data_IF_315441658975
#
_entry.id   IF_315441658975
#
_cell.length_a   1.000
_cell.length_b   1.000
_cell.length_c   1.000
_cell.angle_alpha   90.00
_cell.angle_beta   90.00
_cell.angle_gamma   90.00
#
_symmetry.space_group_name_H-M   'P 1'
#
loop_
_entity.id
_entity.type
_entity.pdbx_description
1 polymer ?
#
# COMPACT_ATOMS: atom_id res chain seq x y z
N UNK A 1 -36.86 -6.57 -36.99
CA UNK A 1 -37.82 -7.65 -37.31
C UNK A 1 -39.26 -7.65 -36.13
N UNK A 2 -38.56 -7.90 -34.75
CA UNK A 2 -39.62 -7.63 -33.84
C UNK A 2 -40.58 -6.69 -33.81
N UNK A 3 -40.14 -5.70 -34.32
CA UNK A 3 -41.14 -4.61 -34.38
C UNK A 3 -42.28 -4.35 -35.34
N UNK A 4 -42.52 -5.04 -36.57
CA UNK A 4 -43.51 -4.74 -37.37
C UNK A 4 -44.37 -6.06 -36.77
N UNK A 5 -44.49 -6.85 -35.75
CA UNK A 5 -45.31 -8.13 -35.54
C UNK A 5 -46.31 -7.25 -34.52
N UNK A 6 -45.96 -6.65 -33.43
CA UNK A 6 -46.53 -5.66 -32.79
C UNK A 6 -47.63 -4.88 -33.21
N UNK A 7 -47.34 -4.63 -34.31
CA UNK A 7 -48.35 -3.35 -35.10
C UNK A 7 -50.03 -3.92 -35.63
N UNK A 8 -49.30 -5.39 -36.46
CA UNK A 8 -50.25 -6.17 -36.58
C UNK A 8 -51.91 -6.94 -36.21
N UNK A 9 -51.24 -7.01 -34.73
CA UNK A 9 -52.37 -7.14 -33.78
C UNK A 9 -53.15 -6.36 -33.53
N UNK A 10 -52.53 -4.47 -32.83
CA UNK A 10 -53.22 -4.20 -33.12
C UNK A 10 -53.79 -3.02 -33.49
N UNK A 11 -53.51 -3.07 -35.24
CA UNK A 11 -54.68 -3.13 -36.32
C UNK A 11 -55.52 -3.86 -36.43
N UNK A 12 -55.63 -5.25 -36.27
CA UNK A 12 -56.04 -6.06 -36.05
C UNK A 12 -57.27 -6.26 -35.26
N UNK A 13 -57.19 -5.72 -33.53
CA UNK A 13 -58.03 -5.65 -32.74
C UNK A 13 -58.64 -4.71 -32.85
N UNK A 14 -58.41 -3.39 -33.82
CA UNK A 14 -58.96 -1.73 -33.97
C UNK A 14 -59.94 -2.29 -35.27
N UNK A 15 -59.66 -2.77 -36.18
CA UNK A 15 -60.08 -3.35 -37.52
C UNK A 15 -61.65 -4.34 -36.73
N UNK A 16 -61.58 -4.98 -35.95
CA UNK A 16 -62.21 -6.29 -35.21
C UNK A 16 -63.03 -5.49 -34.50
N UNK A 17 -62.45 -4.61 -33.68
CA UNK A 17 -63.92 -3.69 -33.30
C UNK A 17 -64.79 -2.77 -33.60
N UNK A 18 -63.99 -2.46 -34.78
CA UNK A 18 -64.43 -1.02 -35.90
C UNK A 18 -65.43 -1.78 -36.60
N UNK A 19 -65.23 -3.20 -37.16
CA UNK A 19 -65.93 -3.93 -38.09
C UNK A 19 -67.27 -4.48 -36.90
N UNK A 20 -66.93 -4.56 -36.05
CA UNK A 20 -68.14 -5.17 -35.15
C UNK A 20 -68.76 -4.45 -34.67
N UNK A 21 -69.07 -2.50 -34.06
CA UNK A 21 -69.24 -1.85 -33.64
C UNK A 21 -70.52 -1.12 -35.03
N UNK A 22 -69.61 -1.33 -36.32
CA UNK A 22 -70.37 -0.84 -37.61
C UNK A 22 -71.48 -1.64 -38.08
N UNK A 23 -70.51 -3.22 -38.14
CA UNK A 23 -71.72 -4.44 -38.36
C UNK A 23 -72.84 -4.39 -37.25
N UNK A 24 -72.71 -4.22 -35.87
CA UNK A 24 -73.84 -4.08 -34.89
C UNK A 24 -74.46 -3.12 -35.57
N UNK A 25 -74.30 -1.91 -35.16
CA UNK A 25 -75.02 -0.80 -35.87
C UNK A 25 -75.81 -0.76 -37.28
N UNK A 26 -75.68 -1.22 -37.96
CA UNK A 26 -75.98 -1.50 -39.48
C UNK A 26 -77.20 -2.84 -39.21
N UNK A 27 -76.94 -3.89 -38.24
CA UNK A 27 -77.62 -4.88 -38.03
C UNK A 27 -79.26 -4.26 -37.37
N UNK A 28 -78.89 -3.09 -36.32
CA UNK A 28 -79.28 -2.75 -35.08
C UNK A 28 -80.27 -1.87 -35.68
N UNK A 29 -80.05 -0.75 -36.42
CA UNK A 29 -81.01 0.29 -37.96
C UNK A 29 -81.64 -0.37 -38.95
N UNK A 30 -81.16 -1.34 -39.15
CA UNK A 30 -81.76 -2.30 -40.21
C UNK A 30 -82.86 -3.34 -39.50
N UNK A 31 -82.58 -3.71 -38.69
CA UNK A 31 -83.98 -3.68 -37.47
C UNK A 31 -84.84 -3.16 -36.96
N UNK A 32 -84.40 -1.95 -36.67
CA UNK A 32 -85.35 -0.66 -36.45
C UNK A 32 -86.69 -0.41 -37.26
N UNK A 33 -85.49 -0.21 -38.57
CA UNK A 33 -86.29 0.11 -40.20
C UNK A 33 -87.36 -0.38 -40.57
N UNK A 34 -87.02 -1.76 -40.30
CA UNK A 34 -88.20 -3.48 -41.04
C UNK A 34 -89.12 -3.14 -39.83
N UNK A 35 -89.21 -3.24 -38.54
CA UNK A 35 -90.00 -3.66 -37.23
C UNK A 35 -90.67 -2.21 -36.83
N UNK A 36 -90.11 -0.94 -37.20
CA UNK A 36 -91.29 0.12 -36.87
C UNK A 36 -91.52 1.12 -37.67
N UNK A 37 -90.99 0.92 -39.39
CA UNK A 37 -91.26 1.83 -40.63
C UNK A 37 -90.30 2.81 -40.82
N UNK A 38 -90.86 3.98 -41.59
CA UNK A 38 -90.24 5.44 -41.81
C UNK A 38 -90.72 6.28 -41.18
N UNK A 39 -90.01 6.71 -40.42
CA UNK A 39 -89.63 8.10 -39.54
C UNK A 39 -91.42 8.72 -39.15
N UNK A 40 -91.95 7.58 -38.04
CA UNK A 40 -93.56 7.93 -37.67
C UNK A 40 -93.29 9.45 -37.39
N UNK A 41 -94.04 10.44 -37.53
CA UNK A 41 -94.59 11.35 -36.11
C UNK A 41 -94.62 11.50 -35.17
N UNK A 42 -94.82 10.36 -34.19
CA UNK A 42 -95.68 9.96 -33.36
C UNK A 42 -93.94 9.86 -32.43
N UNK A 43 -94.20 10.80 -30.93
CA UNK A 43 -93.10 11.28 -30.09
C UNK A 43 -92.52 10.43 -29.31
N UNK A 44 -93.57 9.00 -29.22
CA UNK A 44 -92.92 7.65 -28.80
C UNK A 44 -91.76 7.17 -29.30
N UNK A 45 -91.94 6.93 -30.69
CA UNK A 45 -90.80 6.50 -31.39
C UNK A 45 -89.64 6.70 -31.53
N UNK A 46 -89.56 8.53 -31.15
CA UNK A 46 -88.62 8.98 -31.05
C UNK A 46 -87.80 9.06 -29.43
N UNK A 47 -88.04 8.46 -28.92
CA UNK A 47 -88.07 8.03 -27.01
C UNK A 47 -87.42 6.81 -27.35
N UNK A 48 -87.75 6.07 -28.10
CA UNK A 48 -86.94 4.80 -28.25
C UNK A 48 -86.06 4.27 -28.79
N UNK A 49 -85.73 5.07 -30.22
CA UNK A 49 -84.85 5.97 -31.39
C UNK A 49 -83.39 6.06 -30.47
N UNK A 50 -83.82 7.22 -29.84
CA UNK A 50 -82.74 7.77 -28.43
C UNK A 50 -82.20 7.26 -27.78
N UNK A 51 -83.10 6.39 -27.08
CA UNK A 51 -82.78 4.88 -25.91
C UNK A 51 -81.79 4.34 -26.79
N UNK A 52 -82.22 3.73 -27.94
CA UNK A 52 -81.62 2.27 -28.74
C UNK A 52 -80.18 2.64 -29.35
N UNK A 53 -80.21 4.20 -29.85
CA UNK A 53 -78.69 4.94 -29.94
C UNK A 53 -77.86 5.34 -28.94
N UNK A 54 -78.48 5.78 -27.72
CA UNK A 54 -77.79 5.79 -26.61
C UNK A 54 -77.48 4.65 -26.02
N UNK A 55 -77.84 3.72 -26.31
CA UNK A 55 -77.74 2.14 -25.80
C UNK A 55 -76.56 1.54 -26.75
N UNK A 56 -76.42 2.05 -27.62
CA UNK A 56 -75.02 1.99 -28.75
C UNK A 56 -74.31 2.32 -29.03
N UNK A 57 -74.09 4.21 -28.69
CA UNK A 57 -72.73 4.87 -28.05
C UNK A 57 -72.36 4.52 -26.78
N UNK A 58 -72.89 3.88 -25.24
CA UNK A 58 -72.60 3.32 -24.26
C UNK A 58 -72.12 2.31 -24.70
N UNK A 59 -72.52 1.08 -25.10
CA UNK A 59 -71.82 -0.16 -25.77
C UNK A 59 -70.45 -0.31 -26.51
N UNK A 60 -70.33 1.22 -28.04
CA UNK A 60 -69.37 1.35 -28.57
C UNK A 60 -68.45 2.29 -27.59
N UNK A 61 -68.35 3.34 -26.23
CA UNK A 61 -67.89 4.44 -25.93
C UNK A 61 -67.14 3.24 -24.62
N UNK A 62 -67.91 1.89 -24.24
CA UNK A 62 -67.21 1.14 -22.98
C UNK A 62 -66.22 -0.17 -23.82
N UNK A 63 -66.66 -0.51 -24.94
CA UNK A 63 -65.24 -0.96 -25.98
C UNK A 63 -64.19 -0.45 -26.12
N UNK A 64 -64.50 0.91 -26.39
CA UNK A 64 -63.33 1.91 -26.60
C UNK A 64 -62.33 2.01 -25.23
N UNK A 65 -62.85 2.08 -24.22
CA UNK A 65 -62.18 1.94 -22.95
C UNK A 65 -61.67 1.07 -22.74
N UNK A 66 -62.21 -0.10 -22.89
CA UNK A 66 -61.97 -1.59 -22.91
C UNK A 66 -60.42 -1.29 -23.68
N UNK A 67 -60.99 -1.40 -25.02
CA UNK A 67 -59.70 -1.32 -25.97
C UNK A 67 -58.05 0.11 -25.32
N UNK A 68 -58.42 0.31 -24.76
CA UNK A 68 -57.37 1.57 -24.38
C UNK A 68 -56.84 1.45 -23.37
N UNK A 69 -57.93 0.84 -22.09
CA UNK A 69 -56.69 -0.09 -20.77
C UNK A 69 -56.24 -1.38 -21.17
N UNK A 70 -56.40 -2.12 -22.15
CA UNK A 70 -55.62 -3.58 -22.80
C UNK A 70 -54.34 -2.87 -22.92
N UNK A 71 -54.51 -1.49 -24.50
CA UNK A 71 -53.59 -1.11 -24.26
C UNK A 71 -52.43 -0.38 -23.59
N UNK A 72 -52.82 0.36 -22.48
CA UNK A 72 -52.03 0.96 -21.70
C UNK A 72 -51.61 -0.23 -20.98
N UNK A 73 -52.21 -1.56 -20.88
CA UNK A 73 -51.67 -2.44 -19.63
C UNK A 73 -50.55 -2.99 -20.70
N UNK A 74 -50.38 -3.52 -22.07
CA UNK A 74 -49.47 -3.78 -22.90
C UNK A 74 -48.45 -2.70 -23.06
N UNK A 75 -48.77 -1.51 -23.18
CA UNK A 75 -47.49 -0.57 -23.15
C UNK A 75 -46.84 -0.59 -21.74
N UNK A 76 -47.52 -0.66 -20.54
CA UNK A 76 -46.70 -1.17 -19.32
C UNK A 76 -46.04 -1.62 -19.36
N UNK A 77 -46.24 -3.32 -19.65
CA UNK A 77 -45.70 -4.62 -19.53
C UNK A 77 -44.43 -4.19 -20.48
N UNK A 78 -44.49 -3.69 -21.84
CA UNK A 78 -43.37 -3.60 -22.55
C UNK A 78 -42.31 -2.72 -22.38
N UNK A 79 -43.15 -1.53 -21.26
CA UNK A 79 -41.62 -0.35 -20.50
C UNK A 79 -40.56 -1.35 -19.66
N UNK A 80 -41.92 -1.61 -18.84
CA UNK A 80 -41.04 -3.03 -17.50
C UNK A 80 -40.33 -3.77 -18.19
N UNK A 81 -40.34 -4.35 -19.48
CA UNK A 81 -38.99 -5.41 -19.94
C UNK A 81 -38.09 -4.20 -20.52
N UNK A 82 -38.24 -3.45 -21.14
CA UNK A 82 -36.83 -2.63 -21.64
C UNK A 82 -36.48 -1.84 -20.42
N UNK A 83 -36.89 -1.90 -19.53
CA UNK A 83 -36.66 -0.99 -17.99
C UNK A 83 -35.55 -2.34 -17.56
N UNK A 84 -36.02 -3.52 -17.57
CA UNK A 84 -35.26 -4.66 -16.43
C UNK A 84 -33.97 -4.71 -17.86
N UNK A 85 -34.67 -4.96 -19.14
CA UNK A 85 -33.01 -5.42 -20.11
C UNK A 85 -32.14 -3.91 -20.02
N UNK A 86 -32.66 -2.97 -19.56
CA UNK A 86 -31.66 -1.52 -19.51
C UNK A 86 -30.88 -1.93 -18.28
N UNK A 87 -31.77 -2.21 -17.07
CA UNK A 87 -30.80 -2.02 -15.89
C UNK A 87 -29.82 -3.53 -15.95
N UNK A 88 -30.03 -4.66 -16.48
CA UNK A 88 -29.43 -5.96 -16.64
C UNK A 88 -27.97 -5.60 -17.39
N UNK A 89 -28.54 -4.66 -18.67
CA UNK A 89 -27.06 -4.05 -19.54
C UNK A 89 -26.05 -3.21 -18.64
N UNK A 90 -26.56 -2.28 -18.27
CA UNK A 90 -26.06 -0.98 -17.40
C UNK A 90 -25.99 -1.68 -15.93
N UNK A 91 -26.19 -2.73 -14.90
CA UNK A 91 -25.40 -3.61 -14.09
C UNK A 91 -24.23 -4.14 -14.96
N UNK A 92 -24.18 -4.93 -16.21
CA UNK A 92 -23.17 -5.58 -16.71
C UNK A 92 -21.93 -4.62 -17.18
N UNK A 93 -22.78 -3.31 -17.62
CA UNK A 93 -21.49 -2.20 -18.49
C UNK A 93 -20.55 -1.92 -16.85
N UNK A 94 -21.50 -1.70 -15.62
CA UNK A 94 -21.23 -1.17 -14.59
C UNK A 94 -20.15 -2.45 -13.65
N UNK A 95 -20.72 -3.51 -13.49
CA UNK A 95 -19.36 -4.23 -13.33
C UNK A 95 -18.41 -4.68 -13.74
N UNK A 96 -18.22 -4.27 -15.76
CA UNK A 96 -17.22 -4.39 -16.80
C UNK A 96 -16.47 -2.84 -16.24
N UNK A 97 -16.72 -2.15 -16.17
CA UNK A 97 -15.83 -0.40 -15.64
C UNK A 97 -15.41 -1.01 -13.85
N UNK A 98 -16.25 -1.44 -13.03
CA UNK A 98 -15.41 -1.42 -12.10
C UNK A 98 -14.34 -2.53 -12.06
N UNK A 99 -14.32 -3.85 -12.76
CA UNK A 99 -13.31 -4.88 -12.61
C UNK A 99 -12.06 -4.12 -13.74
N UNK A 100 -12.01 -3.19 -14.61
CA UNK A 100 -11.64 -2.25 -15.48
C UNK A 100 -10.35 -1.36 -14.30
N UNK A 101 -11.46 -0.58 -13.73
CA UNK A 101 -11.23 0.43 -12.68
C UNK A 101 -10.07 -0.49 -11.54
N UNK A 102 -10.50 -1.71 -11.25
CA UNK A 102 -9.55 -2.21 -10.32
C UNK A 102 -8.01 -3.11 -10.83
N UNK A 103 -8.14 -3.19 -12.02
CA UNK A 103 -6.83 -3.82 -12.95
C UNK A 103 -6.05 -3.12 -12.61
N UNK A 104 -6.34 -1.32 -13.67
CA UNK A 104 -5.91 -0.25 -13.51
C UNK A 104 -5.39 -0.08 -11.90
N UNK A 105 -6.09 0.32 -11.09
CA UNK A 105 -5.44 0.49 -10.08
C UNK A 105 -4.16 -0.18 -9.68
N UNK A 106 -4.49 -1.69 -9.43
CA UNK A 106 -3.33 -2.45 -9.23
C UNK A 106 -2.27 -2.62 -10.19
N UNK A 107 -2.53 -2.18 -11.54
CA UNK A 107 -1.61 -2.18 -12.16
C UNK A 107 -0.28 -0.69 -11.70
N UNK A 108 -1.45 0.18 -11.78
CA UNK A 108 -0.30 1.76 -11.43
C UNK A 108 0.37 1.37 -9.63
N UNK A 109 -0.44 0.72 -9.18
CA UNK A 109 0.82 0.26 -7.63
C UNK A 109 1.33 -0.29 -8.07
N UNK A 110 1.77 -1.58 -8.64
CA UNK A 110 2.80 -2.00 -9.82
C UNK A 110 3.83 -1.10 -10.00
N UNK A 111 3.69 -0.20 -10.51
CA UNK A 111 4.46 0.71 -11.28
C UNK A 111 4.99 1.48 -10.59
N UNK A 112 4.05 1.82 -9.73
CA UNK A 112 4.64 2.90 -8.52
C UNK A 112 5.93 2.06 -7.62
N UNK A 113 5.67 0.54 -6.99
CA UNK A 113 6.92 -0.28 -6.27
C UNK A 113 7.96 -0.55 -7.11
N UNK A 114 8.01 -0.39 -8.87
CA UNK A 114 8.57 -0.48 -9.62
C UNK A 114 9.71 1.05 -9.65
N UNK A 115 9.06 2.06 -9.92
CA UNK A 115 9.66 3.34 -9.69
C UNK A 115 10.71 3.35 -8.47
N UNK A 116 9.89 2.82 -7.23
CA UNK A 116 10.60 2.92 -5.99
C UNK A 116 11.83 2.64 -5.64
N UNK A 117 11.69 1.24 -6.18
CA UNK A 117 12.67 0.18 -6.87
C UNK A 117 14.10 0.90 -7.24
N UNK A 118 13.47 1.88 -8.50
CA UNK A 118 14.53 2.46 -9.37
C UNK A 118 14.97 3.81 -8.98
N UNK A 119 14.11 4.17 -8.27
CA UNK A 119 14.70 5.57 -7.50
C UNK A 119 15.78 5.34 -6.10
N UNK A 120 15.84 3.72 -5.76
CA UNK A 120 16.92 3.53 -5.06
C UNK A 120 17.64 2.41 -5.35
N UNK A 121 18.16 2.87 -6.58
CA UNK A 121 19.43 1.93 -8.01
C UNK A 121 19.08 0.47 -8.10
N UNK A 122 17.85 0.67 -7.84
CA UNK A 122 17.42 -1.08 -7.72
C UNK A 122 18.06 -1.87 -6.52
N UNK A 123 18.42 -1.12 -5.75
CA UNK A 123 19.15 -2.20 -4.72
C UNK A 123 18.62 -3.20 -3.69
N UNK A 124 17.33 -3.19 -3.64
CA UNK A 124 15.88 -3.99 -3.46
C UNK A 124 15.41 -4.26 -4.32
N UNK A 125 14.28 -5.17 -4.09
CA UNK A 125 13.09 -6.11 -4.27
C UNK A 125 12.36 -5.87 -3.23
N UNK A 126 10.63 -6.13 -3.46
CA UNK A 126 9.92 -6.22 -3.04
C UNK A 126 9.58 -7.45 -3.72
N UNK A 127 9.22 -8.73 -2.33
CA UNK A 127 8.96 -10.22 -2.61
C UNK A 127 8.07 -10.59 -2.79
N UNK A 128 6.79 -10.12 -2.40
CA UNK A 128 5.22 -10.27 -2.95
C UNK A 128 4.39 -9.04 -3.14
N UNK A 129 4.71 -8.45 -4.57
CA UNK A 129 3.81 -6.88 -4.96
C UNK A 129 2.12 -6.99 -4.11
N UNK A 130 1.76 -8.61 -4.52
CA UNK A 130 0.50 -8.86 -4.85
C UNK A 130 -0.36 -8.97 -3.55
N UNK A 131 0.39 -9.14 -2.44
CA UNK A 131 0.25 -9.48 -1.02
C UNK A 131 0.27 -7.99 -0.25
N UNK A 132 1.04 -7.02 -0.45
CA UNK A 132 1.65 -5.95 -0.61
C UNK A 132 0.90 -4.88 -0.85
N UNK A 133 -0.09 -5.20 -1.80
CA UNK A 133 -1.56 -4.45 -2.20
C UNK A 133 -2.22 -4.78 -1.57
N UNK A 134 -2.61 -6.03 -1.33
CA UNK A 134 -3.81 -6.27 -0.35
C UNK A 134 -4.02 -6.05 1.15
N UNK A 135 -2.22 -5.52 1.94
CA UNK A 135 -2.61 -5.33 2.68
C UNK A 135 -2.55 -4.12 2.90
N UNK A 136 -2.44 -3.26 1.95
CA UNK A 136 -2.53 -1.77 1.85
C UNK A 136 -4.17 -1.57 1.43
N UNK A 137 -4.57 -2.16 0.77
CA UNK A 137 -6.42 -2.07 0.24
C UNK A 137 -6.84 -3.54 0.39
N UNK A 138 -7.18 -4.28 1.97
CA UNK A 138 -7.87 -5.17 2.17
C UNK A 138 -9.21 -5.14 1.58
N UNK A 139 -9.76 -4.45 1.24
CA UNK A 139 -11.15 -4.97 0.95
C UNK A 139 -11.18 -4.41 -0.76
N UNK A 140 -10.11 -4.16 -1.54
CA UNK A 140 -10.05 -4.44 -3.01
C UNK A 140 -10.29 -5.76 -3.39
N UNK A 141 -10.88 -6.04 -4.48
CA UNK A 141 -11.54 -6.91 -5.31
C UNK A 141 -11.81 -6.89 -6.94
N UNK A 142 -12.03 -7.65 -7.32
CA UNK A 142 -12.64 -7.50 -8.82
C UNK A 142 -14.15 -7.20 -8.89
N UNK A 143 -14.37 -6.84 -7.58
CA UNK A 143 -15.73 -6.88 -7.76
C UNK A 143 -16.29 -5.20 -6.45
N UNK A 144 -15.19 -4.82 -6.03
CA UNK A 144 -14.87 -3.53 -4.84
C UNK A 144 -13.38 -3.16 -4.92
N UNK A 145 -14.05 -1.60 -5.07
CA UNK A 145 -13.00 -1.10 -5.30
C UNK A 145 -13.05 0.52 -4.44
N UNK A 146 -11.96 0.13 -3.69
CA UNK A 146 -12.11 1.52 -2.59
C UNK A 146 -10.37 2.25 -2.74
N UNK A 147 -10.62 3.29 -3.45
CA UNK A 147 -9.33 4.26 -3.99
C UNK A 147 -8.34 5.05 -2.24
N UNK A 148 -9.36 5.27 -1.46
CA UNK A 148 -8.70 5.88 0.09
C UNK A 148 -8.61 4.20 0.82
N UNK A 149 -7.17 4.50 2.07
CA UNK A 149 -7.17 3.45 2.82
C UNK A 149 -6.85 4.25 3.97
N UNK A 150 -7.87 4.23 5.11
CA UNK A 150 -7.55 4.74 6.35
C UNK A 150 -6.43 4.35 7.25
N UNK A 151 -5.74 5.23 8.11
CA UNK A 151 -4.53 4.93 8.60
C UNK A 151 -5.30 4.47 10.68
N UNK A 152 -5.45 3.56 10.45
CA UNK A 152 -5.97 2.60 11.84
C UNK A 152 -4.60 2.78 13.00
N UNK A 153 -4.35 3.25 13.82
CA UNK A 153 -3.02 3.51 14.46
C UNK A 153 -3.66 2.65 16.07
N UNK A 154 -4.81 2.52 16.40
CA UNK A 154 -5.60 1.95 17.65
C UNK A 154 -4.72 0.56 17.99
N UNK A 155 -4.00 0.29 19.03
CA UNK A 155 -3.82 -0.70 19.35
C UNK A 155 -4.61 -2.58 19.03
N UNK A 156 -6.06 -1.90 19.23
CA UNK A 156 -6.92 -3.24 18.96
C UNK A 156 -7.18 -3.78 17.69
N UNK A 157 -7.23 -2.29 16.89
CA UNK A 157 -8.10 -2.51 15.63
C UNK A 157 -6.74 -2.19 14.66
N UNK A 158 -5.42 -2.06 14.38
CA UNK A 158 -4.47 -1.38 13.96
C UNK A 158 -4.54 -2.26 12.29
N UNK A 159 -4.11 -1.06 11.79
CA UNK A 159 -4.38 -1.87 10.37
C UNK A 159 -2.78 -1.89 9.44
N UNK A 160 -2.31 -2.06 8.28
CA UNK A 160 -1.01 -2.26 7.79
C UNK A 160 -0.21 -0.92 7.89
N UNK A 161 -1.11 0.30 7.41
CA UNK A 161 -0.94 1.82 7.44
C UNK A 161 0.35 1.81 8.67
N UNK A 162 -1.08 1.44 9.29
CA UNK A 162 -1.05 2.60 11.00
C UNK A 162 0.33 1.09 11.44
N UNK A 163 0.53 0.14 11.52
CA UNK A 163 1.64 -0.72 11.66
C UNK A 163 2.86 0.41 11.17
N UNK A 164 2.74 0.50 9.95
CA UNK A 164 4.03 1.22 9.28
C UNK A 164 4.03 2.27 9.94
N UNK A 165 2.90 3.41 10.65
CA UNK A 165 3.05 4.53 10.78
C UNK A 165 4.10 4.46 12.77
N UNK A 166 3.02 3.46 13.06
CA UNK A 166 3.68 3.52 14.62
C UNK A 166 5.03 2.70 14.71
N UNK A 167 5.82 2.41 13.80
CA UNK A 167 7.46 1.58 13.17
C UNK A 167 8.02 3.01 13.16
N UNK A 168 7.77 4.24 11.90
CA UNK A 168 8.33 4.97 11.49
C UNK A 168 8.25 6.21 13.01
N UNK A 169 7.18 6.03 13.48
CA UNK A 169 7.00 7.35 14.75
C UNK A 169 7.52 6.68 15.77
N UNK A 170 7.94 5.72 15.97
CA UNK A 170 9.13 5.04 17.11
C UNK A 170 10.23 5.43 16.35
N UNK A 171 10.61 5.68 15.23
CA UNK A 171 12.09 5.75 14.69
C UNK A 171 12.48 6.96 14.94
N UNK A 172 11.61 7.96 14.43
CA UNK A 172 11.10 9.12 14.72
C UNK A 172 11.63 9.61 16.07
N UNK A 173 10.99 9.16 17.41
CA UNK A 173 11.00 9.70 18.38
C UNK A 173 12.37 9.05 19.00
N UNK A 174 13.07 8.25 18.79
CA UNK A 174 14.80 7.80 18.90
C UNK A 174 15.53 8.41 18.20
N UNK A 175 15.22 8.95 17.00
CA UNK A 175 15.99 10.08 16.10
C UNK A 175 16.20 11.68 17.02
N UNK A 176 14.89 11.96 17.35
CA UNK A 176 15.15 12.91 18.24
C UNK A 176 15.57 13.07 19.41
N UNK A 177 15.52 11.65 20.52
CA UNK A 177 15.82 11.55 21.56
C UNK A 177 16.17 10.25 22.08
N UNK A 178 17.40 10.53 21.81
CA UNK A 178 18.21 8.80 21.94
C UNK A 178 18.24 7.93 23.12
N UNK A 179 18.13 6.73 23.04
CA UNK A 179 17.82 5.66 25.05
C UNK A 179 19.20 6.09 25.12
N UNK A 180 19.90 6.62 26.45
CA UNK A 180 21.00 6.04 26.94
C UNK A 180 21.05 5.06 27.65
N UNK A 181 20.49 4.28 27.72
CA UNK A 181 20.64 2.67 28.43
C UNK A 181 21.23 1.34 27.22
N UNK A 182 21.84 0.43 28.05
CA UNK A 182 22.25 -0.62 27.34
C UNK A 182 21.75 -1.27 26.58
N UNK A 183 20.13 -1.32 26.83
CA UNK A 183 18.97 -2.10 25.42
C UNK A 183 18.96 -1.23 25.01
N UNK A 184 19.70 -0.07 24.19
CA UNK A 184 19.26 0.93 23.11
C UNK A 184 19.65 0.05 21.58
N UNK A 185 20.63 -0.81 21.73
CA UNK A 185 20.83 -1.13 20.03
C UNK A 185 19.82 -2.64 19.76
N UNK A 186 19.37 -3.33 20.84
CA UNK A 186 18.66 -4.51 21.23
C UNK A 186 17.11 -3.73 20.83
N UNK A 187 17.00 -2.91 21.48
CA UNK A 187 15.43 -2.18 20.52
C UNK A 187 15.39 -1.55 19.29
N UNK A 188 16.45 -0.82 18.88
CA UNK A 188 16.43 -0.86 17.60
C UNK A 188 16.49 -1.93 16.68
N UNK A 189 17.40 -2.56 16.43
CA UNK A 189 17.65 -3.38 15.68
C UNK A 189 16.27 -4.11 15.65
N UNK A 190 15.62 -4.12 16.50
CA UNK A 190 13.97 -5.12 16.67
C UNK A 190 13.33 -4.17 16.07
N UNK A 191 13.29 -2.83 16.22
CA UNK A 191 12.27 -2.06 15.57
C UNK A 191 12.83 -1.64 13.58
N UNK A 192 13.76 -2.00 13.57
CA UNK A 192 14.31 -2.07 11.93
C UNK A 192 14.01 -3.08 11.34
N UNK A 193 13.83 -4.44 12.33
CA UNK A 193 13.83 -5.87 11.41
C UNK A 193 12.28 -5.40 11.30
N UNK A 194 11.55 -5.56 12.45
CA UNK A 194 9.60 -5.44 11.97
C UNK A 194 9.81 -4.41 10.95
N UNK A 195 10.12 -3.25 10.76
CA UNK A 195 9.73 -2.42 9.65
C UNK A 195 10.32 -2.85 8.51
N UNK A 196 11.39 -3.75 8.40
CA UNK A 196 11.95 -4.58 7.52
C UNK A 196 10.69 -5.74 6.90
N UNK A 197 10.37 -6.42 7.70
CA UNK A 197 9.39 -7.18 7.84
C UNK A 197 8.16 -6.69 6.97
N UNK A 198 7.60 -5.85 7.91
CA UNK A 198 6.27 -5.31 7.56
C UNK A 198 6.40 -4.54 6.20
N UNK A 199 7.59 -3.79 5.42
CA UNK A 199 7.72 -3.63 4.08
C UNK A 199 7.95 -5.12 2.78
N UNK A 200 8.03 -6.24 3.24
CA UNK A 200 8.65 -7.11 2.89
C UNK A 200 9.56 -7.11 1.83
N UNK A 201 10.73 -6.14 2.25
CA UNK A 201 11.80 -5.95 1.20
C UNK A 201 13.17 -6.72 1.69
N UNK A 202 13.46 -7.35 0.04
CA UNK A 202 14.90 -8.04 -0.01
C UNK A 202 16.16 -7.69 -0.76
N UNK A 203 16.70 -7.28 -0.31
CA UNK A 203 18.27 -6.70 -0.70
C UNK A 203 18.99 -7.57 -2.05
N UNK A 204 19.59 -6.67 -2.74
CA UNK A 204 19.93 -7.64 -4.45
C UNK A 204 21.02 -6.83 -4.51
N UNK A 205 21.74 -6.26 -4.09
CA UNK A 205 22.71 -5.59 -4.44
C UNK A 205 23.83 -6.69 -4.17
N UNK A 206 25.29 -6.10 -4.31
CA UNK A 206 26.77 -6.86 -3.56
C UNK A 206 26.52 -6.65 -2.04
N UNK A 207 27.39 -7.69 -1.35
CA UNK A 207 27.25 -7.78 -0.09
C UNK A 207 28.16 -6.54 0.48
N UNK A 208 28.12 -5.98 1.26
CA UNK A 208 28.60 -5.10 2.28
C UNK A 208 28.75 -5.01 3.34
N UNK A 209 30.19 -4.66 4.16
CA UNK A 209 30.13 -4.41 5.30
C UNK A 209 28.52 -3.88 6.28
N UNK A 210 28.74 -4.26 7.34
CA UNK A 210 27.41 -3.71 8.30
C UNK A 210 26.10 -4.33 7.70
N UNK A 211 25.91 -5.10 6.42
CA UNK A 211 24.73 -5.67 6.27
C UNK A 211 24.17 -7.01 6.85
N UNK A 212 22.53 -6.63 7.36
CA UNK A 212 21.93 -7.16 7.79
C UNK A 212 21.02 -8.31 7.59
N UNK A 213 21.96 -9.42 8.10
CA UNK A 213 20.70 -10.69 7.78
C UNK A 213 19.88 -10.89 8.86
N UNK A 214 18.51 -11.23 8.27
CA UNK A 214 17.37 -11.58 9.10
C UNK A 214 16.62 -12.59 8.51
N UNK A 215 16.60 -14.42 9.41
CA UNK A 215 15.57 -15.35 8.92
C UNK A 215 16.51 -15.81 7.77
N UNK A 216 17.87 -15.85 7.76
CA UNK A 216 18.60 -16.32 6.22
C UNK A 216 18.28 -15.22 4.96
N UNK A 217 17.55 -14.71 4.77
CA UNK A 217 17.17 -13.04 4.01
C UNK A 217 18.29 -11.91 4.68
N UNK A 218 19.15 -11.23 3.59
CA UNK A 218 19.69 -9.95 3.60
C UNK A 218 18.29 -8.61 3.56
N UNK A 219 18.32 -8.01 4.87
CA UNK A 219 17.26 -6.90 4.59
C UNK A 219 18.13 -5.68 4.42
N UNK A 220 17.58 -4.43 3.98
CA UNK A 220 18.14 -3.38 3.51
C UNK A 220 18.74 -2.92 4.73
N UNK A 221 19.03 -3.28 6.53
CA UNK A 221 19.06 -2.50 6.73
C UNK A 221 20.73 -2.81 7.01
N UNK A 222 21.76 -1.30 6.89
CA UNK A 222 22.94 -1.61 7.20
C UNK A 222 23.29 -1.08 8.61
N UNK A 223 24.21 -1.58 9.28
CA UNK A 223 24.48 -1.21 10.97
C UNK A 223 25.84 -0.05 10.87
N UNK A 224 25.99 0.87 9.78
CA UNK A 224 27.25 1.41 10.19
C UNK A 224 25.96 3.21 9.13
N UNK A 225 25.00 2.89 8.75
CA UNK A 225 24.16 3.94 7.83
C UNK A 225 22.42 2.85 7.93
N UNK A 226 22.48 3.03 8.92
CA UNK A 226 20.73 3.14 9.40
C UNK A 226 19.45 3.86 8.97
N UNK A 227 20.00 5.12 8.81
CA UNK A 227 19.58 6.37 8.19
C UNK A 227 19.08 5.85 6.83
N UNK A 228 19.96 5.34 5.97
CA UNK A 228 19.67 4.79 4.78
C UNK A 228 18.36 4.43 4.57
N UNK A 229 18.46 2.78 5.19
CA UNK A 229 16.96 2.45 5.35
C UNK A 229 15.85 2.77 5.52
N UNK A 230 16.07 3.66 6.85
CA UNK A 230 14.65 4.59 7.66
C UNK A 230 14.16 5.59 6.30
N UNK A 231 15.30 6.07 5.67
CA UNK A 231 14.72 7.55 4.40
C UNK A 231 13.87 5.99 3.36
N UNK A 232 14.57 5.31 2.68
CA UNK A 232 13.92 4.20 1.96
C UNK A 232 12.89 3.45 2.27
N UNK A 233 12.80 3.52 3.86
CA UNK A 233 11.16 3.15 4.62
C UNK A 233 10.11 4.34 4.43
N UNK A 234 10.43 5.70 4.89
CA UNK A 234 9.99 6.71 4.95
C UNK A 234 9.56 6.79 3.24
N UNK A 235 10.20 6.71 2.42
CA UNK A 235 9.68 6.86 1.08
C UNK A 235 8.65 6.26 0.40
N UNK A 236 9.14 4.74 0.77
CA UNK A 236 8.05 3.87 0.39
C UNK A 236 6.97 4.31 1.20
N UNK A 237 6.85 4.75 2.44
CA UNK A 237 5.10 4.61 3.23
C UNK A 237 4.66 6.20 2.34
N UNK A 238 5.57 7.15 2.33
CA UNK A 238 5.00 8.10 1.65
C UNK A 238 4.38 7.88 0.46
N UNK A 239 4.67 7.04 -0.15
CA UNK A 239 4.19 6.54 -1.64
C UNK A 239 2.38 6.23 -1.47
N UNK A 240 2.63 5.05 -0.30
CA UNK A 240 1.38 4.60 0.41
C UNK A 240 0.33 5.65 0.96
N UNK A 241 1.35 6.34 1.64
CA UNK A 241 0.00 7.63 2.07
C UNK A 241 -0.80 8.15 1.04
N UNK A 242 0.32 8.77 -0.20
CA UNK A 242 -0.30 9.07 -1.65
C UNK A 242 -1.23 9.06 -2.30
N UNK A 243 -1.13 7.04 -2.13
CA UNK A 243 -2.09 6.48 -3.11
C UNK A 243 -3.43 5.82 -2.10
N UNK A 244 -2.74 6.29 -1.15
CA UNK A 244 -4.38 5.99 -0.03
C UNK A 244 -5.09 7.46 0.09
N UNK A 245 -4.69 8.77 -0.44
CA UNK A 245 -5.57 9.45 -0.10
C UNK A 245 -5.31 10.05 1.12
N UNK A 246 -4.39 9.61 1.55
CA UNK A 246 -3.36 10.18 3.39
C UNK A 246 -2.31 11.34 3.00
N UNK A 247 -2.34 12.14 4.06
CA UNK A 247 -0.97 13.05 4.31
C UNK A 247 0.45 12.34 4.33
N UNK A 248 1.48 12.65 3.79
CA UNK A 248 2.42 12.19 4.11
C UNK A 248 3.11 12.17 4.92
N UNK A 249 3.95 11.43 5.54
CA UNK A 249 4.45 11.36 6.84
C UNK A 249 5.55 12.69 7.43
N UNK A 250 4.72 13.43 8.42
CA UNK A 250 6.00 14.99 9.06
C UNK A 250 7.71 14.49 9.55
N UNK A 251 7.10 13.64 10.35
CA UNK A 251 8.63 12.86 11.34
C UNK A 251 9.42 12.61 10.63
N UNK A 252 10.41 12.54 10.89
CA UNK A 252 12.04 11.67 10.53
C UNK A 252 12.88 12.83 9.69
N UNK A 253 12.81 14.20 10.30
CA UNK A 253 13.20 15.34 10.33
C UNK A 253 15.03 15.30 10.67
N UNK A 254 15.52 14.58 11.46
CA UNK A 254 16.82 14.11 11.93
C UNK A 254 16.95 13.28 11.39
N UNK A 255 18.09 12.83 10.96
CA UNK A 255 19.07 11.64 10.89
C UNK A 255 19.11 10.57 12.13
N UNK A 256 19.00 9.40 12.19
CA UNK A 256 19.09 8.72 13.21
C UNK A 256 20.65 8.59 14.19
N UNK A 257 21.57 9.46 13.22
CA UNK A 257 22.90 9.93 13.44
C UNK A 257 24.00 8.94 14.50
N UNK A 258 25.39 9.38 14.77
CA UNK A 258 26.01 8.48 15.34
C UNK A 258 25.38 7.49 16.85
N UNK A 259 24.90 7.99 17.34
CA UNK A 259 24.10 7.34 18.46
C UNK A 259 23.75 6.15 17.57
N UNK A 260 22.97 5.61 16.60
CA UNK A 260 22.68 4.89 16.44
C UNK A 260 23.24 3.65 15.89
N UNK A 261 24.00 4.71 14.72
CA UNK A 261 25.10 3.26 14.45
C UNK A 261 26.21 2.62 15.71
N UNK A 262 26.50 3.06 16.51
CA UNK A 262 27.14 3.05 18.33
C UNK A 262 26.99 2.02 18.55
N UNK A 263 25.35 2.41 18.91
CA UNK A 263 24.36 1.19 19.48
C UNK A 263 24.23 -0.11 18.82
N UNK A 264 24.15 -0.27 17.82
CA UNK A 264 24.34 -0.95 16.54
C UNK A 264 25.59 -1.76 16.75
N UNK A 265 26.49 -1.03 16.54
CA UNK A 265 28.32 -2.09 16.62
C UNK A 265 28.14 -2.35 17.91
N UNK A 266 27.97 -1.48 18.85
CA UNK A 266 27.97 -2.34 20.54
C UNK A 266 26.94 -3.99 20.54
N UNK A 267 25.72 -3.68 20.12
CA UNK A 267 24.96 -4.80 20.57
C UNK A 267 25.16 -5.99 19.40
N UNK A 268 25.86 -5.41 18.07
CA UNK A 268 26.32 -6.25 17.95
C UNK A 268 28.15 -7.00 18.09
N UNK A 269 28.53 -6.60 18.48
CA UNK A 269 30.40 -7.03 18.96
C UNK A 269 29.96 -7.52 20.31
N UNK A 270 28.80 -7.12 21.18
CA UNK A 270 28.60 -7.95 22.30
C UNK A 270 27.32 -9.02 22.16
N UNK A 271 26.92 -8.86 21.67
CA UNK A 271 25.49 -9.91 21.79
C UNK A 271 25.89 -10.82 20.42
N UNK A 272 26.01 -12.31 20.70
CA UNK A 272 25.95 -13.44 19.62
C UNK A 272 24.80 -13.95 20.10
N UNK A 273 23.80 -13.57 20.20
CA UNK A 273 22.59 -14.13 20.38
C UNK A 273 22.21 -14.64 19.19
N UNK A 274 21.38 -16.08 18.96
CA UNK A 274 20.76 -16.11 17.98
C UNK A 274 21.55 -16.11 16.65
N UNK A 275 22.51 -16.71 16.30
CA UNK A 275 23.93 -16.45 14.68
C UNK A 275 23.13 -16.79 13.62
N UNK A 276 21.98 -17.94 13.98
CA UNK A 276 21.22 -18.26 12.90
C UNK A 276 20.39 -17.81 12.59
N UNK A 277 19.48 -16.35 13.65
CA UNK A 277 18.57 -15.89 13.36
C UNK A 277 19.35 -14.44 13.08
N UNK A 278 19.72 -13.51 13.29
CA UNK A 278 20.14 -12.43 13.04
C UNK A 278 21.73 -12.24 12.89
N UNK A 279 22.28 -12.09 11.88
CA UNK A 279 23.40 -11.69 11.79
C UNK A 279 24.48 -10.36 10.92
N UNK A 280 25.31 -10.02 10.96
CA UNK A 280 25.66 -8.82 10.22
C UNK A 280 27.12 -9.17 9.71
N UNK A 281 27.11 -9.48 8.67
CA UNK A 281 27.78 -9.61 7.58
C UNK A 281 29.30 -8.35 6.98
N UNK A 282 30.12 -8.88 7.94
CA UNK A 282 31.65 -7.85 7.77
C UNK A 282 32.83 -8.91 7.17
N UNK A 283 32.55 -9.02 5.86
CA UNK A 283 33.89 -9.66 4.89
C UNK A 283 35.30 -9.10 4.86
N UNK A 284 35.12 -8.14 5.58
CA UNK A 284 36.73 -7.20 5.67
C UNK A 284 37.07 -8.04 7.13
N UNK A 285 38.23 -8.47 7.14
CA UNK A 285 39.60 -9.55 8.20
C UNK A 285 39.20 -7.98 9.08
N UNK A 286 39.22 -8.31 9.91
CA UNK A 286 39.74 -7.46 11.36
C UNK A 286 38.47 -6.62 11.71
N UNK A 287 37.40 -6.16 10.94
CA UNK A 287 36.55 -5.41 11.56
C UNK A 287 36.33 -5.13 12.35
N UNK A 288 35.47 -6.44 13.18
CA UNK A 288 35.40 -6.46 14.54
C UNK A 288 36.26 -5.68 15.56
N UNK A 289 37.56 -5.70 15.24
CA UNK A 289 38.57 -5.61 16.18
C UNK A 289 38.57 -3.80 16.17
N UNK A 290 38.75 -3.31 15.19
CA UNK A 290 38.85 -2.20 14.60
C UNK A 290 37.04 -1.18 15.35
N UNK A 291 36.30 -2.27 15.23
CA UNK A 291 34.91 -2.18 15.93
C UNK A 291 34.91 -2.01 17.47
N UNK A 292 35.48 -2.89 17.78
CA UNK A 292 35.87 -2.80 19.82
C UNK A 292 37.25 -1.93 19.66
N UNK A 293 38.23 -1.86 18.68
CA UNK A 293 38.98 -0.69 19.53
C UNK A 293 38.43 0.88 19.72
N UNK A 294 37.61 1.26 18.32
CA UNK A 294 36.69 2.52 18.31
C UNK A 294 35.87 2.56 19.71
N UNK A 295 35.06 1.73 20.64
CA UNK A 295 34.15 1.49 20.92
C UNK A 295 35.04 1.46 22.25
N UNK A 296 36.18 0.99 22.90
CA UNK A 296 37.00 0.96 23.14
C UNK A 296 37.30 2.56 24.25
N UNK A 297 38.03 2.92 23.15
CA UNK A 297 38.49 4.59 22.51
C UNK A 297 37.54 5.71 23.25
N UNK A 298 36.22 5.30 23.39
CA UNK A 298 35.03 5.91 23.64
C UNK A 298 34.43 6.10 25.45
N UNK A 299 35.67 5.31 25.76
CA UNK A 299 35.50 5.38 27.38
C UNK A 299 36.94 4.94 27.72
N UNK A 300 37.80 5.66 27.27
CA UNK A 300 39.15 5.92 27.60
C UNK A 300 39.27 7.22 28.35
N UNK A 301 40.14 7.73 29.28
CA UNK A 301 39.91 8.29 30.17
C UNK A 301 40.67 9.70 29.40
N UNK A 302 40.32 11.19 29.73
CA UNK A 302 40.76 12.32 29.12
C UNK A 302 42.05 12.12 28.83
N UNK A 303 43.38 12.14 29.61
CA UNK A 303 44.28 12.03 30.01
C UNK A 303 45.62 10.76 28.96
N UNK A 304 44.53 9.92 28.49
CA UNK A 304 45.21 8.45 27.55
C UNK A 304 44.07 9.44 26.81
N UNK A 305 43.12 9.46 26.71
CA UNK A 305 42.42 9.85 24.90
C UNK A 305 43.61 10.58 24.25
N UNK A 306 44.30 11.89 24.83
CA UNK A 306 45.25 13.07 24.11
C UNK A 306 46.04 12.42 23.04
N UNK A 307 46.65 10.93 23.32
CA UNK A 307 47.47 10.36 22.75
C UNK A 307 47.08 9.70 21.09
N UNK A 308 45.65 9.33 21.66
CA UNK A 308 45.06 8.20 20.58
C UNK A 308 43.82 9.50 20.62
N UNK A 309 44.08 10.57 20.36
CA UNK A 309 42.87 11.16 19.62
C UNK A 309 42.56 11.50 17.82
N UNK A 310 44.32 11.50 17.39
CA UNK A 310 44.11 11.34 15.94
C UNK A 310 43.38 10.00 15.65
N UNK A 311 44.08 8.93 16.27
CA UNK A 311 42.97 7.76 15.83
C UNK A 311 41.78 7.63 16.15
N UNK A 312 41.24 7.98 16.42
CA UNK A 312 40.00 8.13 17.07
C UNK A 312 39.07 8.72 16.46
N UNK A 313 39.78 9.77 15.83
CA UNK A 313 39.31 11.11 14.96
C UNK A 313 38.90 10.08 13.58
N UNK A 314 40.23 9.47 13.49
CA UNK A 314 39.85 8.79 11.70
C UNK A 314 38.90 7.30 12.03
N UNK A 315 38.93 6.93 13.22
CA UNK A 315 37.57 6.06 13.60
C UNK A 315 36.24 6.40 13.44
N UNK A 316 35.83 7.99 14.37
CA UNK A 316 34.36 8.32 14.23
C UNK A 316 34.44 8.68 12.41
N UNK A 317 34.99 8.89 11.92
CA UNK A 317 34.68 9.02 10.57
C UNK A 317 34.64 7.81 9.60
N UNK A 318 35.29 6.91 9.99
CA UNK A 318 34.98 5.44 8.98
C UNK A 318 33.68 4.94 9.58
N UNK A 319 33.47 4.83 10.84
CA UNK A 319 32.13 4.49 11.48
C UNK A 319 30.80 5.12 11.53
N UNK A 320 30.99 6.71 11.16
CA UNK A 320 30.30 7.54 10.36
C UNK A 320 28.57 7.50 9.90
N UNK A 321 29.49 6.33 8.65
CA UNK A 321 29.14 6.00 7.32
C UNK A 321 29.54 5.15 6.75
N UNK A 322 28.74 4.27 6.45
CA UNK A 322 29.45 3.12 5.68
C UNK A 322 30.00 3.61 4.23
N UNK A 323 29.72 4.30 3.54
CA UNK A 323 30.66 4.39 2.14
C UNK A 323 32.05 5.05 2.79
N UNK A 324 31.98 5.27 4.06
CA UNK A 324 33.52 5.92 4.74
C UNK A 324 34.13 4.38 5.70
N UNK A 325 33.38 3.55 5.84
CA UNK A 325 33.71 1.84 5.86
C UNK A 325 34.55 1.10 4.54
N UNK A 326 34.01 1.21 3.79
CA UNK A 326 34.32 1.11 2.60
C UNK A 326 35.63 1.36 2.09
N UNK A 327 36.17 2.99 2.63
CA UNK A 327 37.31 3.12 2.37
C UNK A 327 38.62 1.79 3.11
N UNK A 328 38.10 1.26 3.75
CA UNK A 328 39.00 0.28 4.88
C UNK A 328 39.48 -0.93 3.78
N UNK A 329 38.83 -0.84 2.82
CA UNK A 329 39.38 -2.10 1.72
C UNK A 329 40.32 -1.33 1.11
N UNK A 330 40.93 0.24 1.06
CA UNK A 330 42.00 0.61 0.43
C UNK A 330 42.98 -0.15 1.35
N UNK A 331 43.67 -1.01 1.41
CA UNK A 331 45.20 -1.40 1.71
C UNK A 331 46.17 -0.39 2.12
N UNK A 332 46.01 0.64 1.30
CA UNK A 332 47.18 1.37 2.06
C UNK A 332 46.99 2.50 3.17
N UNK A 333 45.43 2.57 3.01
CA UNK A 333 44.72 3.31 4.49
C UNK A 333 44.49 2.87 5.42
N UNK A 334 43.95 1.59 5.06
CA UNK A 334 44.07 0.58 6.39
C UNK A 334 45.81 0.06 6.75
N UNK A 335 46.34 0.09 6.16
CA UNK A 335 47.93 0.04 6.75
C UNK A 335 48.38 1.16 7.77
N UNK A 336 48.18 2.08 7.01
CA UNK A 336 48.62 3.56 7.56
C UNK A 336 47.89 3.88 8.90
N UNK A 337 46.40 3.62 9.23
CA UNK A 337 45.36 3.70 10.04
C UNK A 337 45.91 2.22 11.04
N UNK A 338 46.40 1.21 10.96
CA UNK A 338 47.05 -0.27 11.83
C UNK A 338 47.82 0.59 12.40
N UNK A 339 49.51 0.95 11.64
CA UNK A 339 50.52 1.68 12.07
C UNK A 339 50.53 2.86 13.04
N UNK A 340 49.42 3.94 12.64
CA UNK A 340 49.20 5.11 13.21
C UNK A 340 48.93 4.81 14.53
N UNK A 341 48.20 4.02 14.69
CA UNK A 341 47.28 3.39 16.09
C UNK A 341 47.98 2.86 16.82
N UNK A 342 49.04 1.76 16.32
CA UNK A 342 50.10 1.01 17.11
C UNK A 342 50.98 1.76 17.59
N UNK A 343 51.34 2.82 16.78
CA UNK A 343 52.52 3.78 17.44
C UNK A 343 52.08 4.48 18.45
N UNK A 344 50.42 5.39 18.26
CA UNK A 344 50.26 5.80 19.42
C UNK A 344 49.65 5.64 20.45
N UNK A 345 49.29 3.91 20.37
CA UNK A 345 49.09 3.57 21.89
C UNK A 345 50.45 3.16 22.50
N UNK A 346 51.48 2.47 21.72
CA UNK A 346 52.68 2.21 22.32
C UNK A 346 53.60 3.53 23.01
N UNK A 347 53.11 4.72 22.57
CA UNK A 347 53.77 5.63 22.65
C UNK A 347 52.92 6.53 24.26
N UNK A 348 51.88 6.33 24.64
CA UNK A 348 50.53 6.10 25.57
C UNK A 348 50.88 5.51 26.42
N UNK A 349 51.23 3.96 26.38
CA UNK A 349 51.51 2.94 27.35
C UNK A 349 53.06 3.43 27.79
N UNK A 350 54.12 3.88 27.12
CA UNK A 350 55.30 4.44 28.20
C UNK A 350 55.39 5.22 29.00
N UNK A 351 53.62 6.06 28.86
CA UNK A 351 53.74 7.34 30.07
C UNK A 351 52.74 6.72 31.12
N UNK A 352 52.00 6.18 30.47
CA UNK A 352 50.91 5.90 31.56
C UNK A 352 51.36 4.43 32.60
N UNK A 353 51.25 4.41 33.61
CA UNK A 353 51.61 3.36 34.62
C UNK A 353 50.81 2.58 34.62
N UNK A 354 51.09 1.43 35.25
CA UNK A 354 50.59 -0.38 34.88
C UNK A 354 49.39 0.02 36.23
N UNK A 355 49.40 0.60 37.21
CA UNK A 355 48.07 1.26 37.95
C UNK A 355 47.37 1.88 38.05
N UNK A 356 47.59 2.85 37.04
CA UNK A 356 46.53 4.00 36.56
C UNK A 356 44.82 3.28 35.88
N UNK A 357 43.73 4.04 36.02
CA UNK A 357 43.10 3.55 35.60
C UNK A 357 42.90 3.82 34.11
N UNK A 358 42.20 2.85 33.38
CA UNK A 358 43.00 2.54 32.02
C UNK A 358 43.63 1.81 31.42
N UNK A 359 44.69 1.58 32.07
CA UNK A 359 46.01 1.09 31.48
C UNK A 359 45.80 -0.41 30.61
N UNK A 360 44.46 -0.73 31.47
CA UNK A 360 44.01 -2.07 30.72
C UNK A 360 43.39 -1.97 29.29
N UNK A 361 42.68 -1.01 29.44
CA UNK A 361 41.72 -0.56 28.10
C UNK A 361 43.12 -0.41 26.67
N UNK A 362 44.32 0.53 27.40
CA UNK A 362 45.28 0.69 26.42
C UNK A 362 45.59 -0.44 26.06
N UNK A 363 46.00 -1.02 26.74
CA UNK A 363 46.89 -2.38 26.54
C UNK A 363 46.07 -3.20 25.50
N UNK A 364 44.53 -3.50 25.85
CA UNK A 364 43.88 -3.96 25.10
C UNK A 364 43.95 -3.44 23.57
N UNK A 365 43.91 -2.05 23.63
CA UNK A 365 43.97 -1.00 22.29
C UNK A 365 44.94 -1.44 21.66
N UNK A 366 46.46 -1.71 22.21
CA UNK A 366 47.49 -1.79 22.24
C UNK A 366 47.70 -3.41 21.11
N UNK A 367 46.93 -4.32 21.98
CA UNK A 367 46.95 -6.07 21.76
C UNK A 367 46.55 -5.93 20.56
N UNK A 368 45.42 -5.26 20.10
CA UNK A 368 44.20 -5.23 19.59
C UNK A 368 44.99 -5.34 17.82
N UNK A 369 45.53 -3.58 17.73
CA UNK A 369 46.42 -3.29 16.70
C UNK A 369 47.14 -4.39 16.48
N UNK A 370 48.22 -4.61 17.04
CA UNK A 370 48.94 -5.56 17.20
C UNK A 370 48.64 -6.59 16.00
N UNK A 371 47.48 -7.11 16.62
CA UNK A 371 46.18 -8.42 16.07
C UNK A 371 46.28 -8.14 14.78
N UNK A 372 45.94 -6.66 14.31
CA UNK A 372 45.45 -6.06 13.09
C UNK A 372 46.70 -6.00 11.91
N UNK A 373 47.67 -5.50 12.58
CA UNK A 373 49.16 -5.37 12.12
C UNK A 373 49.51 -7.34 11.64
N UNK A 374 49.26 -7.95 11.85
CA UNK A 374 49.50 -9.24 11.77
C UNK A 374 48.62 -10.22 10.78
N UNK A 375 47.30 -9.71 10.71
CA UNK A 375 46.32 -9.93 9.63
C UNK A 375 47.06 -9.50 8.07
N UNK A 376 47.62 -8.23 8.03
CA UNK A 376 48.03 -7.46 6.97
C UNK A 376 49.42 -7.84 6.21
N UNK A 377 50.00 -8.57 7.27
CA UNK A 377 51.90 -8.81 6.78
C UNK A 377 51.17 -10.30 6.48
#
# INVERSE_FOLDING_TARGET
MAESEGRWWIWGAWLTIGVGVVGFGVVLFRLYGINLGPISHEHAAWSSFGSLLSGFFMVASTGATVATLLFLAHQNKQIQKTNTEQQRVTNAQLAAVNFEQYVNHRRFFMERLSELQSMFSNTFVFEDNDALYNKVFPKNTPTNLEFEAEVVTDPASQNYLGTLNLHLSALNDYASNPREDNRNGRWLVGKLISLSEALNLRMINEVSEGDLVFGGKRTAINIYASDEFVSIAKAIYDSFMFYTGNEKFTGLKLPMGRSANDSLIEYFLKSKDHPDVIQVLKPLAGLEILEGIYLDLCVVDDHIFGYLQQTYGVLVGIFEDRANVLKLRNRIFFVDLVQSGCDQAADALKVVQSDDHGYGVLKKIYDDFFILRKLID
#
